data_IF_689870955561
#
_entry.id   IF_689870955561
#
_cell.length_a   1.000
_cell.length_b   1.000
_cell.length_c   1.000
_cell.angle_alpha   90.00
_cell.angle_beta   90.00
_cell.angle_gamma   90.00
#
_symmetry.space_group_name_H-M   'P 1'
#
loop_
_entity.id
_entity.type
_entity.pdbx_description
1 polymer ?
#
# COMPACT_ATOMS: atom_id res chain seq x y z
N UNK A 1 12.52 -0.32 34.99
CA UNK A 1 11.48 -1.12 34.16
C UNK A 1 12.04 -0.66 32.69
N UNK A 2 12.21 -1.15 31.48
CA UNK A 2 12.60 -0.17 30.57
C UNK A 2 10.98 0.15 29.85
N UNK A 3 10.66 1.50 29.54
CA UNK A 3 9.64 2.05 28.93
C UNK A 3 9.59 1.29 27.51
N UNK A 4 8.44 0.47 27.00
CA UNK A 4 8.61 -0.42 25.95
C UNK A 4 8.44 0.45 24.89
N UNK A 5 8.98 1.23 24.26
CA UNK A 5 8.73 2.43 23.26
C UNK A 5 10.25 2.40 22.49
N UNK A 6 9.55 2.30 20.85
CA UNK A 6 10.50 2.15 20.36
C UNK A 6 10.01 2.97 18.83
N UNK A 7 11.22 4.16 18.40
CA UNK A 7 10.98 5.24 17.73
C UNK A 7 11.88 5.11 16.54
N UNK A 8 11.37 4.56 14.87
CA UNK A 8 11.87 4.80 13.77
C UNK A 8 11.64 6.13 12.64
N UNK A 9 12.42 6.33 12.01
CA UNK A 9 12.55 7.11 10.49
C UNK A 9 13.30 6.29 9.90
N UNK A 10 12.86 6.19 8.43
CA UNK A 10 13.53 5.26 7.26
C UNK A 10 13.54 6.19 6.17
N UNK A 11 14.61 6.33 4.91
CA UNK A 11 14.32 6.65 3.53
C UNK A 11 15.31 5.71 2.94
N UNK A 12 14.06 4.93 1.63
CA UNK A 12 14.69 4.25 1.06
C UNK A 12 14.42 4.73 -0.43
N UNK A 13 15.30 4.48 -0.78
CA UNK A 13 14.76 4.54 -2.54
C UNK A 13 15.26 3.11 -3.61
N UNK A 14 14.41 3.09 -4.39
CA UNK A 14 13.80 1.82 -5.45
C UNK A 14 13.76 2.32 -6.79
N UNK A 15 13.79 1.25 -7.72
CA UNK A 15 13.45 1.15 -8.79
C UNK A 15 13.13 0.13 -9.70
N UNK A 16 11.90 0.13 -10.57
CA UNK A 16 11.83 -0.87 -11.36
C UNK A 16 12.07 -0.78 -13.19
N UNK A 17 13.25 -1.57 -13.24
CA UNK A 17 14.09 -1.55 -14.69
C UNK A 17 13.16 -1.21 -15.49
N UNK A 18 13.52 -0.79 -17.08
CA UNK A 18 12.63 -0.25 -18.09
C UNK A 18 12.35 -2.11 -18.39
N UNK A 19 10.99 -1.57 -19.49
CA UNK A 19 10.70 -2.93 -20.04
C UNK A 19 10.12 -3.11 -21.43
N UNK A 20 10.14 -4.35 -22.15
CA UNK A 20 9.96 -4.62 -23.55
C UNK A 20 8.10 -4.31 -23.57
N UNK A 21 7.54 -4.61 -24.49
CA UNK A 21 6.24 -5.18 -24.70
C UNK A 21 5.63 -6.27 -24.65
N UNK A 22 4.77 -6.71 -23.53
CA UNK A 22 4.91 -8.49 -23.30
C UNK A 22 3.82 -9.06 -24.86
N UNK A 23 3.11 -8.09 -25.66
CA UNK A 23 2.33 -8.50 -26.90
C UNK A 23 2.82 -7.51 -27.69
N UNK A 24 3.51 -7.88 -28.50
CA UNK A 24 4.24 -7.19 -29.55
C UNK A 24 2.84 -7.68 -30.69
N UNK A 25 2.02 -7.11 -30.95
CA UNK A 25 0.89 -6.89 -32.07
C UNK A 25 1.67 -6.63 -33.57
N UNK A 26 2.14 -5.54 -33.40
CA UNK A 26 3.33 -4.68 -34.48
C UNK A 26 4.50 -4.24 -34.32
N UNK A 27 5.54 -3.82 -35.10
CA UNK A 27 6.77 -3.33 -35.07
C UNK A 27 6.95 -1.91 -34.52
N UNK A 28 5.72 -1.66 -34.34
CA UNK A 28 5.62 0.25 -33.71
C UNK A 28 5.00 -0.19 -32.44
N UNK A 29 4.30 -1.14 -32.10
CA UNK A 29 4.39 -1.57 -30.57
C UNK A 29 5.46 -2.37 -30.32
N UNK A 30 6.01 -2.94 -30.91
CA UNK A 30 7.52 -3.98 -30.63
C UNK A 30 8.54 -2.39 -30.37
N UNK A 31 8.82 -1.65 -30.90
CA UNK A 31 9.75 -0.67 -30.79
C UNK A 31 8.97 0.02 -29.17
N UNK A 32 8.11 0.09 -28.92
CA UNK A 32 7.49 1.21 -27.32
C UNK A 32 8.27 0.50 -26.34
N UNK A 33 9.10 1.13 -25.10
CA UNK A 33 10.18 0.64 -24.55
C UNK A 33 9.73 1.46 -23.19
N UNK A 34 8.98 0.95 -22.57
CA UNK A 34 9.16 1.61 -20.85
C UNK A 34 10.41 1.85 -20.23
N UNK A 35 10.39 3.13 -19.75
CA UNK A 35 12.02 3.63 -19.12
C UNK A 35 11.75 3.02 -17.62
N UNK A 36 12.94 2.76 -16.68
CA UNK A 36 13.42 2.44 -15.46
C UNK A 36 11.62 3.72 -14.81
N UNK A 37 11.20 3.19 -13.94
CA UNK A 37 10.39 3.73 -12.90
C UNK A 37 11.22 3.46 -11.61
N UNK A 38 10.89 4.98 -10.88
CA UNK A 38 11.84 4.84 -9.39
C UNK A 38 10.73 5.49 -8.25
N UNK A 39 10.72 5.18 -6.99
CA UNK A 39 10.64 5.64 -5.70
C UNK A 39 11.51 6.16 -4.67
N UNK A 40 10.78 7.34 -4.59
CA UNK A 40 11.74 7.69 -3.01
C UNK A 40 10.65 7.49 -2.17
N UNK A 41 10.93 6.84 -0.59
CA UNK A 41 10.09 6.54 0.14
C UNK A 41 10.77 7.10 1.52
N UNK A 42 9.49 7.73 2.70
CA UNK A 42 9.71 8.00 3.33
C UNK A 42 8.83 7.28 4.96
N UNK A 43 9.04 6.74 5.53
CA UNK A 43 8.63 6.63 6.94
C UNK A 43 9.06 7.24 7.92
N UNK A 44 8.08 7.52 9.05
CA UNK A 44 8.12 7.70 10.64
C UNK A 44 7.30 6.70 11.15
N UNK A 45 8.44 6.28 12.35
CA UNK A 45 7.24 4.92 12.93
C UNK A 45 7.28 4.49 14.68
N UNK A 46 6.13 4.35 15.36
CA UNK A 46 6.61 3.67 16.71
C UNK A 46 5.86 2.35 16.37
N UNK A 47 6.72 1.44 17.67
CA UNK A 47 6.17 0.63 18.04
C UNK A 47 6.09 0.49 19.62
N UNK A 48 5.09 0.55 20.46
CA UNK A 48 4.83 0.37 22.25
C UNK A 48 4.43 -0.65 22.85
N UNK A 49 4.51 -1.09 23.47
CA UNK A 49 4.09 -1.72 24.48
C UNK A 49 3.74 -1.20 26.07
N UNK A 50 2.33 -0.89 26.02
CA UNK A 50 1.78 -0.02 27.66
C UNK A 50 1.43 -1.04 28.63
N UNK A 51 0.95 -0.59 29.51
CA UNK A 51 -0.02 -1.02 30.26
C UNK A 51 0.50 -2.15 30.83
N UNK A 52 1.62 -2.59 31.39
CA UNK A 52 2.15 -3.82 31.96
C UNK A 52 2.33 -4.82 30.95
N UNK A 53 1.75 -4.52 29.73
CA UNK A 53 2.19 -5.11 28.46
C UNK A 53 0.43 -5.87 27.96
N UNK A 54 -0.18 -4.97 28.41
CA UNK A 54 -1.63 -5.62 27.62
C UNK A 54 -2.26 -4.58 26.39
N UNK A 55 -1.11 -3.74 26.22
CA UNK A 55 -1.82 -3.05 24.95
C UNK A 55 0.27 -2.72 24.25
N UNK A 56 -0.06 -3.52 22.90
CA UNK A 56 0.41 -3.57 21.71
C UNK A 56 0.14 -2.80 21.05
N UNK A 57 0.85 -1.59 20.49
CA UNK A 57 0.16 -0.71 19.43
C UNK A 57 1.56 -0.16 18.69
N UNK A 58 1.70 -0.50 16.95
CA UNK A 58 2.03 0.08 16.26
C UNK A 58 1.62 0.93 15.43
N UNK A 59 2.35 1.93 15.31
CA UNK A 59 1.42 2.57 14.01
C UNK A 59 2.98 3.22 13.25
N UNK A 60 3.04 3.94 12.19
CA UNK A 60 3.58 4.77 10.98
C UNK A 60 3.00 5.60 10.04
N UNK A 61 3.47 6.48 9.90
CA UNK A 61 3.27 7.28 8.54
C UNK A 61 4.16 7.61 7.76
N UNK A 62 3.80 7.25 6.38
CA UNK A 62 4.85 6.75 4.95
C UNK A 62 4.14 7.92 4.11
N UNK A 63 5.30 8.70 3.09
CA UNK A 63 4.95 9.15 1.98
C UNK A 63 5.81 8.50 0.70
N UNK A 64 5.50 7.82 -0.27
CA UNK A 64 6.03 7.08 -1.30
C UNK A 64 5.89 8.12 -2.84
N UNK A 65 6.66 8.44 -3.21
CA UNK A 65 7.05 9.83 -4.41
C UNK A 65 7.42 8.89 -5.78
N UNK A 66 6.44 8.68 -6.72
CA UNK A 66 7.14 7.75 -7.61
C UNK A 66 7.41 8.16 -8.92
N UNK A 67 8.21 7.98 -9.74
CA UNK A 67 8.81 9.29 -10.64
C UNK A 67 8.70 7.85 -11.93
N UNK A 68 8.47 8.48 -12.70
CA UNK A 68 7.69 7.81 -14.23
C UNK A 68 7.68 6.13 -14.02
N UNK A 69 5.90 6.29 -13.28
CA UNK A 69 5.53 5.25 -13.08
C UNK A 69 5.19 4.26 -14.03
N UNK A 70 5.25 3.15 -14.48
CA UNK A 70 4.93 2.49 -15.59
C UNK A 70 3.31 1.79 -15.36
N UNK A 71 2.75 2.34 -16.54
CA UNK A 71 1.43 1.53 -16.33
C UNK A 71 0.43 0.71 -17.34
N UNK A 72 -0.37 0.17 -17.35
CA UNK A 72 -0.78 -0.48 -19.03
C UNK A 72 -1.78 0.54 -19.24
N UNK A 73 -1.60 0.34 -20.38
CA UNK A 73 -2.01 2.13 -21.25
C UNK A 73 -2.90 1.05 -22.47
N UNK A 74 -4.21 1.44 -22.60
CA UNK A 74 -5.02 0.97 -24.34
C UNK A 74 -4.54 2.13 -25.39
N UNK A 75 -4.13 2.05 -26.68
CA UNK A 75 -3.94 2.72 -27.57
C UNK A 75 -4.64 1.98 -28.62
N UNK A 76 -4.90 2.91 -29.33
CA UNK A 76 -5.39 2.68 -30.84
C UNK A 76 -4.87 2.66 -32.01
N UNK A 77 -4.08 1.83 -32.25
CA UNK A 77 -2.54 1.46 -32.64
C UNK A 77 -2.94 1.71 -34.69
N UNK A 78 -4.40 1.52 -34.80
CA UNK A 78 -5.00 0.81 -36.47
C UNK A 78 -6.21 1.74 -36.23
N UNK A 79 -6.93 1.46 -37.38
CA UNK A 79 -8.25 2.10 -37.31
C UNK A 79 -9.06 0.88 -36.67
N UNK A 80 -9.91 1.09 -35.81
CA UNK A 80 -10.73 -0.05 -35.27
C UNK A 80 -10.01 -1.47 -34.44
N UNK A 81 -8.54 -0.85 -34.28
CA UNK A 81 -7.45 -2.19 -33.71
C UNK A 81 -7.51 -1.13 -32.61
N UNK A 82 -7.10 -1.98 -31.29
CA UNK A 82 -6.51 -1.45 -30.18
C UNK A 82 -5.18 -2.52 -29.59
N UNK A 83 -4.43 -1.72 -29.06
CA UNK A 83 -3.45 -2.83 -28.02
C UNK A 83 -2.99 -2.52 -27.26
N UNK A 84 -2.34 -3.09 -25.90
CA UNK A 84 -1.99 -2.77 -24.59
C UNK A 84 -0.93 -2.81 -24.29
N UNK A 85 -0.24 -1.48 -23.83
CA UNK A 85 1.29 -1.69 -24.07
C UNK A 85 1.64 -1.30 -22.26
N UNK A 86 2.74 -1.21 -21.62
CA UNK A 86 3.23 -0.73 -20.65
C UNK A 86 4.28 0.75 -21.09
N UNK A 87 3.74 1.99 -20.36
CA UNK A 87 4.54 2.98 -20.66
C UNK A 87 4.47 4.11 -19.37
N UNK A 88 5.49 4.89 -19.23
CA UNK A 88 5.60 5.40 -17.97
C UNK A 88 4.34 6.59 -18.33
N UNK A 89 3.50 6.56 -17.41
CA UNK A 89 2.21 7.45 -17.88
C UNK A 89 2.38 8.43 -17.05
N UNK A 90 3.02 8.08 -15.23
CA UNK A 90 2.41 9.33 -14.47
C UNK A 90 3.59 9.34 -13.51
N UNK A 91 4.18 10.76 -13.03
CA UNK A 91 4.12 10.66 -11.24
C UNK A 91 3.12 10.95 -10.98
N UNK A 92 3.49 9.72 -9.29
CA UNK A 92 2.35 9.43 -8.60
C UNK A 92 3.12 9.86 -7.03
N UNK A 93 1.96 10.29 -5.68
CA UNK A 93 2.27 10.14 -4.78
C UNK A 93 1.10 9.26 -4.11
N UNK A 94 2.10 8.73 -3.14
CA UNK A 94 1.22 7.78 -2.08
C UNK A 94 1.50 7.95 -0.88
N UNK A 95 0.33 8.59 0.09
CA UNK A 95 0.77 9.30 1.42
C UNK A 95 -0.40 8.30 2.25
N UNK A 96 0.35 8.11 3.54
CA UNK A 96 -0.60 7.25 4.25
C UNK A 96 -0.13 6.40 5.74
N UNK A 97 -1.73 6.46 6.99
CA UNK A 97 -0.90 5.77 8.05
C UNK A 97 -1.45 4.82 8.00
N UNK A 98 -0.73 3.80 9.03
CA UNK A 98 -1.32 2.55 9.14
C UNK A 98 -0.79 2.91 10.76
N UNK A 99 -2.12 1.76 11.55
CA UNK A 99 -2.11 1.57 13.17
C UNK A 99 -2.33 0.07 12.66
N UNK A 100 -1.51 -0.61 14.01
CA UNK A 100 -1.48 -2.10 14.07
C UNK A 100 -1.68 -2.73 15.64
N UNK A 101 -2.51 -3.21 16.35
CA UNK A 101 -2.90 -3.26 18.00
C UNK A 101 -3.31 -4.33 18.72
N UNK A 102 -2.88 -5.09 19.90
CA UNK A 102 -3.65 -5.65 20.77
C UNK A 102 -3.87 -5.16 21.36
N UNK A 103 -5.07 -5.04 22.30
CA UNK A 103 -5.51 -4.62 23.91
C UNK A 103 -6.09 -6.38 24.47
N UNK A 104 -5.20 -6.44 25.39
CA UNK A 104 -5.73 -7.54 26.49
C UNK A 104 -6.27 -7.05 27.57
N UNK A 105 -8.17 -7.49 27.68
CA UNK A 105 -8.45 -6.40 28.62
C UNK A 105 -8.45 -7.19 30.18
N UNK A 106 -8.60 -8.03 30.01
CA UNK A 106 -8.15 -9.40 31.25
C UNK A 106 -7.76 -10.70 30.32
N UNK A 107 -7.53 -12.08 31.40
CA UNK A 107 -7.41 -13.06 30.90
C UNK A 107 -7.49 -14.11 29.94
N UNK A 108 -8.52 -13.86 29.79
CA UNK A 108 -9.69 -14.20 28.58
C UNK A 108 -10.59 -13.51 27.09
N UNK A 109 -10.22 -12.49 27.51
CA UNK A 109 -10.36 -11.26 26.30
C UNK A 109 -9.24 -10.12 25.78
N UNK A 110 -8.86 -10.47 24.74
CA UNK A 110 -8.57 -9.41 24.22
C UNK A 110 -8.82 -8.80 22.58
N UNK A 111 -8.54 -7.85 22.56
CA UNK A 111 -9.30 -7.01 20.68
C UNK A 111 -7.60 -7.00 19.96
N UNK A 112 -7.57 -7.44 18.71
CA UNK A 112 -6.63 -7.26 17.81
C UNK A 112 -7.46 -6.40 16.75
N UNK A 113 -6.72 -5.38 16.37
CA UNK A 113 -7.84 -3.98 15.54
C UNK A 113 -6.22 -3.91 14.60
N UNK A 114 -6.36 -3.64 13.29
CA UNK A 114 -5.95 -2.76 12.28
C UNK A 114 -6.36 -1.72 11.65
N UNK A 115 -5.85 -0.49 11.37
CA UNK A 115 -6.92 0.55 10.88
C UNK A 115 -5.55 1.07 9.90
N UNK A 116 -5.91 1.15 7.94
CA UNK A 116 -5.13 2.17 7.33
C UNK A 116 -6.01 2.97 6.50
N UNK A 117 -5.26 4.00 6.63
CA UNK A 117 -5.39 5.28 5.60
C UNK A 117 -4.72 5.48 4.63
N UNK A 118 -4.98 5.83 3.20
CA UNK A 118 -4.40 5.64 1.74
C UNK A 118 -4.78 6.81 1.49
N UNK A 119 -3.75 8.20 1.09
CA UNK A 119 -3.97 9.10 -0.05
C UNK A 119 -3.16 8.79 -1.12
N UNK A 120 -3.70 7.74 -2.02
CA UNK A 120 -2.54 7.58 -3.55
C UNK A 120 -3.18 8.39 -4.94
N UNK A 121 -2.67 9.22 -5.03
CA UNK A 121 -2.80 9.93 -6.76
C UNK A 121 -1.91 10.21 -7.53
N UNK A 122 -2.36 10.35 -8.70
CA UNK A 122 -1.41 10.94 -9.60
C UNK A 122 -1.24 12.43 -9.63
N UNK A 123 0.18 12.54 -9.74
CA UNK A 123 0.31 14.30 -9.92
C UNK A 123 0.64 14.45 -11.19
N UNK A 124 1.00 14.32 -11.93
CA UNK A 124 1.40 14.42 -13.42
C UNK A 124 1.15 13.27 -14.42
N UNK A 125 -0.40 13.05 -14.82
CA UNK A 125 -0.50 11.94 -15.96
C UNK A 125 -1.24 12.59 -17.17
N UNK A 126 -0.50 13.20 -17.72
CA UNK A 126 -1.62 13.55 -19.27
C UNK A 126 -1.84 12.51 -20.01
N UNK A 127 -2.81 11.84 -20.24
CA UNK A 127 -2.76 10.49 -21.36
C UNK A 127 -3.14 10.84 -22.40
N UNK A 128 -3.75 11.93 -23.11
CA UNK A 128 -3.41 12.44 -23.99
C UNK A 128 -4.06 13.67 -24.51
N UNK A 129 -4.11 14.83 -24.92
CA UNK A 129 -4.14 16.07 -25.18
C UNK A 129 -5.79 16.64 -24.77
N UNK A 130 -6.90 15.58 -24.58
CA UNK A 130 -7.92 15.44 -24.59
C UNK A 130 -8.31 14.97 -22.70
N UNK A 131 -7.63 13.90 -22.31
CA UNK A 131 -7.74 13.44 -21.02
C UNK A 131 -6.54 13.66 -20.40
N UNK A 132 -6.66 13.99 -19.25
CA UNK A 132 -5.82 14.25 -18.38
C UNK A 132 -6.37 13.61 -16.76
N UNK A 133 -5.96 12.78 -15.99
CA UNK A 133 -5.56 12.28 -14.99
C UNK A 133 -5.03 12.38 -13.47
N UNK A 134 -4.45 13.35 -13.91
CA UNK A 134 -3.31 14.32 -12.81
C UNK A 134 -4.42 14.92 -11.74
N UNK A 135 -4.28 14.66 -10.08
CA UNK A 135 -4.82 14.31 -9.49
C UNK A 135 -5.73 13.25 -9.13
N UNK A 136 -5.90 12.72 -10.06
CA UNK A 136 -7.07 11.65 -9.58
C UNK A 136 -6.55 10.25 -8.90
N UNK A 137 -7.11 9.59 -7.98
CA UNK A 137 -6.92 8.68 -7.30
C UNK A 137 -6.37 6.97 -8.00
N UNK A 138 -5.43 6.97 -7.45
CA UNK A 138 -4.89 5.29 -8.03
C UNK A 138 -6.10 4.43 -7.87
N UNK A 139 -6.22 3.50 -9.02
CA UNK A 139 -7.09 2.72 -8.86
C UNK A 139 -6.88 1.58 -7.83
N UNK A 140 -7.45 0.73 -7.47
CA UNK A 140 -7.06 -0.27 -6.35
C UNK A 140 -6.64 0.16 -4.91
N UNK A 141 -6.87 1.28 -4.40
CA UNK A 141 -6.28 2.34 -3.44
C UNK A 141 -7.34 2.32 -2.54
N UNK A 142 -7.98 1.54 -1.51
CA UNK A 142 -9.04 2.01 -0.71
C UNK A 142 -8.79 3.04 0.36
N UNK A 143 -9.26 4.23 -0.11
CA UNK A 143 -9.22 5.56 1.11
C UNK A 143 -8.53 4.83 2.69
N UNK A 144 -9.61 3.96 3.44
CA UNK A 144 -9.43 3.26 4.41
C UNK A 144 -9.76 1.70 4.50
N UNK A 145 -9.29 1.15 5.31
CA UNK A 145 -9.31 -0.29 5.68
C UNK A 145 -9.31 -0.47 7.24
N UNK A 146 -10.32 -0.98 7.77
CA UNK A 146 -10.01 -1.21 9.04
C UNK A 146 -10.48 -3.03 9.40
N UNK A 147 -10.23 -3.06 10.49
CA UNK A 147 -10.44 -4.80 11.19
C UNK A 147 -10.34 -5.02 12.37
N UNK A 148 -11.28 -5.75 12.79
CA UNK A 148 -11.45 -6.05 14.59
C UNK A 148 -11.52 -7.76 14.34
N UNK A 149 -10.58 -7.85 15.81
CA UNK A 149 -11.22 -9.34 16.30
C UNK A 149 -11.35 -9.06 17.42
N UNK A 150 -11.89 -9.87 18.24
CA UNK A 150 -12.46 -10.05 18.93
C UNK A 150 -12.08 -11.46 19.85
N UNK A 151 -11.17 -11.99 20.62
CA UNK A 151 -10.59 -13.21 21.21
C UNK A 151 -11.09 -13.14 22.86
N UNK A 152 -11.61 -14.66 22.95
CA UNK A 152 -11.75 -15.01 24.10
C UNK A 152 -11.32 -16.69 24.21
N UNK A 153 -10.47 -16.79 25.66
CA UNK A 153 -10.01 -17.64 25.96
C UNK A 153 -10.25 -17.94 27.53
N UNK A 154 -10.49 -19.15 27.38
CA UNK A 154 -10.69 -19.73 29.24
C UNK A 154 -10.39 -21.27 28.82
N UNK A 155 -9.75 -21.48 30.38
CA UNK A 155 -9.39 -22.86 30.80
C UNK A 155 -10.43 -23.93 31.38
N UNK A 156 -10.63 -24.64 31.07
CA UNK A 156 -12.23 -26.01 31.27
C UNK A 156 -11.44 -26.97 31.88
N UNK A 157 -11.92 -28.10 32.24
CA UNK A 157 -11.90 -29.30 32.92
C UNK A 157 -11.06 -30.07 32.03
N UNK A 158 -11.25 -29.90 31.01
CA UNK A 158 -11.39 -30.61 29.74
C UNK A 158 -9.76 -30.12 28.71
N UNK A 159 -9.29 -28.95 28.89
CA UNK A 159 -8.34 -28.48 28.12
C UNK A 159 -8.62 -27.04 27.94
N UNK A 160 -8.26 -26.36 26.89
CA UNK A 160 -8.33 -24.64 26.12
C UNK A 160 -9.27 -24.68 25.60
N UNK A 161 -10.24 -23.60 25.49
CA UNK A 161 -11.28 -23.20 25.03
C UNK A 161 -10.90 -22.03 24.34
N UNK A 162 -10.81 -21.64 23.05
CA UNK A 162 -10.49 -20.86 22.00
C UNK A 162 -11.91 -20.34 21.47
N UNK A 163 -11.81 -18.86 21.39
CA UNK A 163 -12.92 -18.30 20.08
C UNK A 163 -12.52 -17.16 19.58
N UNK A 164 -12.37 -17.32 18.28
CA UNK A 164 -12.50 -15.61 17.55
C UNK A 164 -13.52 -15.28 16.86
N UNK A 165 -13.73 -13.79 17.03
CA UNK A 165 -14.54 -13.24 16.13
C UNK A 165 -14.35 -12.18 15.67
N UNK A 166 -14.17 -12.57 13.70
CA UNK A 166 -13.70 -10.97 13.35
C UNK A 166 -14.11 -11.15 11.68
#
# INVERSE_FOLDING_TARGET
MSSGLFQYASYTSGFKSGAFQFIAVSPVVAQQVANPESVDSYEAGLRTTLLDRHLRLNAAVFSMNYRDLQQLRVIQFAPGVTAVLTANAANSRIKGFEMEGRAVFNSNWSLDFSYGYLDAKFKNYVFNPTLDFSGNRMQRAPKSTLSLGLNFETKTGLGELSTRLG
#
